data_IF_470106935499
#
_entry.id   IF_470106935499
#
_cell.length_a   1.000
_cell.length_b   1.000
_cell.length_c   1.000
_cell.angle_alpha   90.00
_cell.angle_beta   90.00
_cell.angle_gamma   90.00
#
_symmetry.space_group_name_H-M   'P 1'
#
loop_
_entity.id
_entity.type
_entity.pdbx_description
1 polymer ?
#
# COMPACT_ATOMS: atom_id res chain seq x y z
N UNK A 1 -1.11 -13.57 18.06
CA UNK A 1 -0.76 -14.12 16.70
C UNK A 1 -0.55 -12.66 16.22
N UNK A 2 0.35 -12.64 15.42
CA UNK A 2 1.05 -11.50 15.12
C UNK A 2 0.74 -11.47 13.37
N UNK A 3 0.80 -10.86 12.41
CA UNK A 3 1.17 -10.85 11.21
C UNK A 3 1.09 -9.41 11.19
N UNK A 4 1.88 -9.40 9.49
CA UNK A 4 2.28 -8.19 8.63
C UNK A 4 1.63 -8.33 7.45
N UNK A 5 0.79 -7.32 7.17
CA UNK A 5 0.08 -7.09 5.99
C UNK A 5 0.73 -6.32 4.96
N UNK A 6 1.04 -6.26 3.76
CA UNK A 6 1.59 -5.13 2.79
C UNK A 6 0.66 -5.15 1.62
N UNK A 7 0.52 -3.62 1.51
CA UNK A 7 -0.48 -2.88 0.10
C UNK A 7 -0.05 -2.39 -0.55
N UNK A 8 0.06 -2.22 -1.33
CA UNK A 8 0.38 -1.04 -2.63
C UNK A 8 -0.88 -0.05 -2.72
N UNK A 9 -0.82 1.14 -2.97
CA UNK A 9 -1.66 1.95 -3.31
C UNK A 9 -1.03 2.91 -4.61
N UNK A 10 -2.10 3.03 -5.62
CA UNK A 10 -1.47 4.23 -6.32
C UNK A 10 -1.02 5.60 -6.32
N UNK A 11 -1.52 6.23 -4.90
CA UNK A 11 -1.22 7.35 -4.60
C UNK A 11 -0.81 7.74 -3.48
N UNK A 12 -0.59 8.50 -2.86
CA UNK A 12 -0.14 9.00 -1.06
C UNK A 12 -1.74 9.32 -0.60
N UNK A 13 -2.38 9.75 -1.40
CA UNK A 13 -3.77 10.17 -1.25
C UNK A 13 -4.61 8.96 -1.25
N UNK A 14 -4.73 8.00 -1.73
CA UNK A 14 -5.46 6.42 -1.80
C UNK A 14 -4.96 5.87 -0.13
N UNK A 15 -3.62 5.97 -0.21
CA UNK A 15 -3.42 5.22 0.92
C UNK A 15 -3.67 5.61 2.12
N UNK A 16 -3.12 6.88 2.37
CA UNK A 16 -3.66 7.45 3.38
C UNK A 16 -5.53 7.35 4.13
N UNK A 17 -6.20 7.12 2.40
CA UNK A 17 -7.18 6.59 2.69
C UNK A 17 -7.65 5.33 3.36
N UNK A 18 -7.07 4.35 2.62
CA UNK A 18 -7.29 2.93 3.20
C UNK A 18 -6.60 2.84 5.05
N UNK A 19 -5.44 3.74 5.16
CA UNK A 19 -5.04 3.87 6.19
C UNK A 19 -5.99 4.14 7.17
N UNK A 20 -6.34 5.03 7.10
CA UNK A 20 -7.53 6.06 8.12
C UNK A 20 -8.78 4.72 7.93
N UNK A 21 -9.10 4.42 6.91
CA UNK A 21 -10.38 3.13 6.93
C UNK A 21 -10.05 2.14 7.70
N UNK A 22 -8.47 1.54 8.23
CA UNK A 22 -8.21 0.74 8.77
C UNK A 22 -8.18 0.89 10.05
N UNK A 23 -7.51 1.73 10.52
CA UNK A 23 -7.85 2.59 12.22
C UNK A 23 -8.62 3.20 12.47
N UNK A 24 -10.15 3.36 11.74
CA UNK A 24 -11.52 3.95 12.35
C UNK A 24 -11.58 2.42 12.30
N UNK A 25 -11.94 1.05 11.65
CA UNK A 25 -12.57 0.01 11.72
C UNK A 25 -11.89 -0.71 12.84
N UNK A 26 -10.51 -0.40 13.16
CA UNK A 26 -9.94 -1.09 14.48
C UNK A 26 -9.39 -2.27 13.96
N UNK A 27 -9.43 -2.37 12.34
CA UNK A 27 -8.81 -3.58 12.10
C UNK A 27 -7.04 -3.55 12.01
N UNK A 28 -6.06 -2.29 12.24
CA UNK A 28 -5.34 -2.20 12.45
C UNK A 28 -4.65 -1.35 13.44
N UNK A 29 -3.85 -1.62 14.76
CA UNK A 29 -3.32 -0.77 15.59
C UNK A 29 -2.58 0.33 15.23
N UNK A 30 -1.70 0.15 14.05
CA UNK A 30 -0.90 1.04 13.23
C UNK A 30 -0.70 0.42 11.75
N UNK A 31 -0.93 2.03 11.34
CA UNK A 31 0.18 1.64 9.69
C UNK A 31 0.44 2.47 9.38
N UNK A 32 1.78 1.76 8.62
CA UNK A 32 2.92 3.10 8.19
C UNK A 32 2.78 2.89 6.68
N UNK A 33 2.98 4.52 5.67
CA UNK A 33 2.90 4.47 4.45
C UNK A 33 4.36 4.64 3.79
N UNK A 34 4.52 4.40 3.22
CA UNK A 34 6.08 4.67 2.52
C UNK A 34 6.32 5.04 1.33
N UNK A 35 6.63 6.17 0.46
CA UNK A 35 6.40 6.66 -0.50
C UNK A 35 7.67 6.27 -1.64
N UNK A 36 6.94 6.95 -2.42
CA UNK A 36 8.06 6.16 -3.89
C UNK A 36 8.75 4.72 -4.37
N UNK A 37 8.01 4.21 -3.86
CA UNK A 37 7.79 2.62 -3.89
C UNK A 37 7.34 2.08 -6.07
N UNK A 38 8.98 1.57 -6.37
CA UNK A 38 9.02 1.44 -7.65
C UNK A 38 8.12 -0.15 -7.95
N UNK A 39 7.21 -0.03 -8.74
CA UNK A 39 7.09 -1.29 -8.75
C UNK A 39 6.95 -2.10 -10.43
N UNK A 40 7.43 -3.24 -10.47
CA UNK A 40 7.88 -4.00 -11.50
C UNK A 40 6.82 -4.77 -12.21
N UNK A 41 5.91 -4.83 -13.04
CA UNK A 41 5.35 -5.97 -13.66
C UNK A 41 4.77 -6.24 -14.64
N UNK A 42 4.58 -7.59 -15.17
CA UNK A 42 4.14 -7.89 -16.66
C UNK A 42 2.80 -7.41 -17.03
N UNK A 43 2.71 -6.58 -18.02
CA UNK A 43 1.05 -5.94 -18.30
C UNK A 43 1.15 -6.35 -19.69
N UNK A 44 0.22 -7.12 -20.34
CA UNK A 44 0.35 -7.35 -22.08
C UNK A 44 1.16 -7.36 -22.78
N UNK A 45 2.07 -8.77 -21.97
CA UNK A 45 2.97 -8.71 -22.25
C UNK A 45 4.37 -7.96 -22.35
N UNK A 46 4.56 -7.04 -21.75
CA UNK A 46 5.71 -6.04 -21.95
C UNK A 46 5.62 -5.72 -20.03
N UNK A 47 6.98 -5.66 -19.85
CA UNK A 47 7.53 -4.97 -18.47
C UNK A 47 7.11 -3.89 -18.44
N UNK A 48 6.34 -3.48 -17.68
CA UNK A 48 5.73 -2.38 -16.92
C UNK A 48 6.06 -1.85 -15.52
N UNK A 49 6.38 -0.32 -15.37
CA UNK A 49 6.54 -0.15 -13.60
C UNK A 49 5.13 0.98 -13.33
N UNK A 50 5.38 1.17 -12.11
CA UNK A 50 4.52 2.47 -11.50
C UNK A 50 5.00 2.99 -10.17
N UNK A 51 5.07 3.75 -10.08
CA UNK A 51 5.29 4.81 -8.50
C UNK A 51 3.99 4.81 -7.45
N UNK A 52 4.39 3.84 -6.84
CA UNK A 52 3.48 3.62 -5.58
C UNK A 52 3.37 4.12 -4.11
N UNK A 53 2.97 4.06 -3.58
CA UNK A 53 2.85 3.79 -2.16
C UNK A 53 2.42 2.46 -1.61
N UNK A 54 3.88 2.13 -0.52
CA UNK A 54 3.39 0.75 0.57
C UNK A 54 3.00 1.23 1.60
N UNK A 55 1.69 0.45 2.29
CA UNK A 55 1.35 0.73 3.55
C UNK A 55 1.95 -0.93 4.47
N UNK A 56 2.52 -0.62 5.38
CA UNK A 56 2.71 -1.58 6.03
C UNK A 56 1.67 -1.68 7.37
N UNK A 57 1.68 -2.68 7.68
CA UNK A 57 -0.01 -2.55 8.67
C UNK A 57 0.42 -4.02 9.62
#
# INVERSE_FOLDING_TARGET
MYIVVFVTASSKEEARKIARGLLEEKLAACVNIILGIESHFWWQGKIDSAKEALLVI
#
